data_IF_532595625291
#
_entry.id   IF_532595625291
#
_cell.length_a   1.000
_cell.length_b   1.000
_cell.length_c   1.000
_cell.angle_alpha   90.00
_cell.angle_beta   90.00
_cell.angle_gamma   90.00
#
_symmetry.space_group_name_H-M   'P 1'
#
loop_
_entity.id
_entity.type
_entity.pdbx_description
1 polymer ?
#
# COMPACT_ATOMS: atom_id res chain seq x y z
N UNK A 1 2.89 -16.13 11.69
CA UNK A 1 2.35 -15.34 12.32
C UNK A 1 1.86 -13.99 11.92
N UNK A 2 0.63 -13.29 11.64
CA UNK A 2 0.70 -12.02 10.49
C UNK A 2 1.62 -10.76 11.77
N UNK A 3 1.24 -11.31 12.76
CA UNK A 3 2.62 -9.39 13.61
C UNK A 3 3.70 -9.50 13.17
N UNK A 4 4.63 -10.39 12.90
CA UNK A 4 6.36 -10.24 12.17
C UNK A 4 5.52 -10.06 10.78
N UNK A 5 5.18 -9.90 10.00
CA UNK A 5 4.92 -9.87 8.74
C UNK A 5 4.22 -8.26 8.34
N UNK A 6 3.41 -7.47 9.33
CA UNK A 6 2.85 -6.41 9.24
C UNK A 6 4.32 -5.35 9.84
N UNK A 7 5.17 -6.18 11.14
CA UNK A 7 6.42 -5.29 11.40
C UNK A 7 7.50 -4.81 10.60
N UNK A 8 7.84 -6.32 9.40
CA UNK A 8 8.71 -6.31 8.75
C UNK A 8 8.58 -4.88 7.56
N UNK A 9 7.07 -5.48 7.02
CA UNK A 9 7.51 -3.64 6.57
C UNK A 9 6.71 -2.08 7.11
N UNK A 10 6.26 -2.49 8.14
CA UNK A 10 6.34 -0.97 8.74
C UNK A 10 7.61 -0.74 8.95
N UNK A 11 8.92 -1.27 9.05
CA UNK A 11 10.33 -0.92 9.38
C UNK A 11 10.54 -0.15 8.08
N UNK A 12 10.47 -0.01 7.13
CA UNK A 12 11.07 0.22 5.69
C UNK A 12 10.66 0.91 5.00
N UNK A 13 9.27 1.82 5.24
CA UNK A 13 9.03 2.72 4.68
C UNK A 13 9.06 4.12 5.54
N UNK A 14 10.59 4.45 4.70
CA UNK A 14 11.20 5.95 5.27
C UNK A 14 10.07 7.01 4.72
N UNK A 15 9.47 7.55 5.41
CA UNK A 15 8.58 8.96 4.54
C UNK A 15 10.18 10.11 5.11
N UNK A 16 10.28 10.90 3.88
CA UNK A 16 11.32 11.84 4.15
C UNK A 16 10.67 13.00 5.01
N UNK A 17 11.41 13.78 5.82
CA UNK A 17 11.11 14.47 7.03
C UNK A 17 10.34 15.75 6.35
N UNK A 18 10.73 15.89 4.89
CA UNK A 18 10.12 17.21 4.12
C UNK A 18 9.00 16.72 3.12
N UNK A 19 8.42 15.75 3.52
CA UNK A 19 7.30 15.45 3.00
C UNK A 19 5.88 15.66 2.79
N UNK A 20 5.30 16.26 2.34
CA UNK A 20 3.56 16.87 2.88
C UNK A 20 2.76 15.39 2.05
N UNK A 21 2.18 14.71 3.43
CA UNK A 21 1.05 13.98 3.24
C UNK A 21 0.09 14.44 3.62
N UNK A 22 -1.21 13.86 2.94
CA UNK A 22 -2.55 14.64 3.47
C UNK A 22 -3.54 13.30 3.70
N UNK A 23 -3.89 13.60 5.10
CA UNK A 23 -4.67 12.44 5.24
C UNK A 23 -6.16 12.62 4.71
N UNK A 24 -6.39 11.24 4.43
CA UNK A 24 -7.63 10.78 3.52
C UNK A 24 -8.27 9.70 3.67
N UNK A 25 -9.76 9.85 4.02
CA UNK A 25 -10.95 8.87 4.38
C UNK A 25 -11.54 8.40 3.53
N UNK A 26 -11.14 7.64 2.00
CA UNK A 26 -11.93 6.78 1.30
C UNK A 26 -11.53 5.42 1.40
N UNK A 27 -13.34 4.83 1.47
CA UNK A 27 -13.21 3.51 1.57
C UNK A 27 -12.51 2.37 0.57
N UNK A 28 -11.80 2.48 0.82
CA UNK A 28 -10.60 1.37 -0.04
C UNK A 28 -10.61 -0.22 0.49
N UNK A 29 -11.01 -1.27 -0.35
CA UNK A 29 -10.60 -2.57 -0.19
C UNK A 29 -9.11 -2.80 -0.78
N UNK A 30 -8.65 -3.50 0.61
CA UNK A 30 -7.07 -3.99 0.37
C UNK A 30 -7.14 -5.30 0.59
N UNK A 31 -6.46 -6.17 -0.16
CA UNK A 31 -6.68 -7.81 0.39
C UNK A 31 -5.79 -8.01 1.31
N UNK A 32 -5.93 -9.25 1.86
CA UNK A 32 -5.27 -9.62 3.52
C UNK A 32 -3.68 -9.66 2.42
N UNK A 33 -2.53 -9.27 3.72
CA UNK A 33 -1.31 -9.16 3.41
C UNK A 33 -0.69 -10.29 3.11
N UNK A 34 0.03 -10.38 2.12
CA UNK A 34 0.57 -11.23 1.36
C UNK A 34 1.91 -11.36 0.66
N UNK A 35 2.33 -12.22 -0.47
CA UNK A 35 3.58 -11.92 -0.83
C UNK A 35 2.64 -11.64 -2.83
N UNK A 36 3.59 -10.49 -2.79
CA UNK A 36 3.52 -9.97 -4.26
C UNK A 36 2.94 -11.25 -5.61
N UNK A 37 3.49 -12.33 -5.63
CA UNK A 37 3.08 -13.09 -6.77
C UNK A 37 1.65 -13.21 -6.46
N UNK A 38 1.13 -13.51 -5.37
CA UNK A 38 -0.45 -13.80 -4.63
C UNK A 38 -1.33 -12.95 -5.03
N UNK A 39 -0.55 -11.48 -4.98
CA UNK A 39 -1.82 -10.39 -5.35
C UNK A 39 -2.22 -10.68 -7.16
N UNK A 40 -1.58 -11.00 -8.17
CA UNK A 40 -1.97 -11.00 -9.29
C UNK A 40 -3.05 -12.36 -9.93
N UNK A 41 -2.98 -12.96 -8.91
CA UNK A 41 -4.23 -13.98 -9.67
C UNK A 41 -5.88 -13.50 -9.59
N UNK A 42 -5.91 -12.29 -9.57
CA UNK A 42 -7.75 -11.86 -9.77
C UNK A 42 -8.82 -12.59 -8.57
N UNK A 43 -8.53 -13.71 -8.30
CA UNK A 43 -9.14 -14.53 -7.25
C UNK A 43 -9.48 -13.38 -6.33
N UNK A 44 -11.14 -13.35 -5.93
CA UNK A 44 -11.23 -12.41 -4.54
C UNK A 44 -10.78 -13.15 -3.61
N UNK A 45 -9.85 -12.00 -2.82
CA UNK A 45 -9.38 -12.98 -1.78
C UNK A 45 -9.58 -11.91 -0.36
N UNK A 46 -9.62 -12.82 0.48
CA UNK A 46 -9.70 -11.98 1.81
C UNK A 46 -9.16 -10.79 2.04
N UNK A 47 -9.77 -9.91 2.78
CA UNK A 47 -9.15 -8.42 2.86
C UNK A 47 -10.04 -7.63 3.89
N UNK A 48 -9.83 -6.11 4.03
CA UNK A 48 -10.42 -5.43 4.79
C UNK A 48 -10.85 -4.30 3.83
N UNK A 49 -12.08 -3.43 4.66
CA UNK A 49 -12.35 -2.18 3.95
C UNK A 49 -11.23 -0.82 4.88
N UNK A 50 -10.42 -0.33 4.36
CA UNK A 50 -9.72 0.83 5.76
C UNK A 50 -9.99 2.01 5.00
N UNK A 51 -10.29 3.14 5.96
CA UNK A 51 -10.91 4.21 5.86
C UNK A 51 -9.82 5.10 6.27
N UNK A 52 -8.49 4.74 6.87
CA UNK A 52 -7.20 5.84 6.71
C UNK A 52 -6.23 5.87 6.12
N UNK A 53 -6.18 6.97 5.45
CA UNK A 53 -5.00 6.79 4.56
C UNK A 53 -3.85 7.67 4.41
N UNK A 54 -2.85 7.62 4.34
CA UNK A 54 -1.91 8.60 4.00
C UNK A 54 -2.54 8.70 1.84
N UNK A 55 -2.39 9.70 1.66
CA UNK A 55 -2.81 10.21 -0.04
C UNK A 55 -1.24 11.08 0.02
N UNK A 56 -0.19 10.44 -1.21
CA UNK A 56 0.80 10.57 -1.77
C UNK A 56 0.22 11.24 -3.43
N UNK A 57 0.93 12.51 -3.50
CA UNK A 57 0.55 12.82 -4.80
C UNK A 57 1.29 12.44 -6.22
N UNK A 58 2.84 11.83 -6.19
CA UNK A 58 3.42 11.37 -6.55
C UNK A 58 4.02 10.07 -6.47
N UNK A 59 4.37 9.04 -7.75
CA UNK A 59 4.97 7.93 -6.59
C UNK A 59 6.64 7.99 -6.82
N UNK A 60 7.27 8.96 -7.11
CA UNK A 60 8.87 9.22 -7.07
C UNK A 60 8.73 9.83 -5.48
N UNK A 61 7.90 10.03 -4.70
CA UNK A 61 7.40 10.52 -3.73
C UNK A 61 8.43 9.27 -2.46
N UNK A 62 8.17 8.13 -3.06
CA UNK A 62 8.01 6.55 -2.03
C UNK A 62 10.00 6.65 -2.10
N UNK A 63 10.32 5.91 -1.35
CA UNK A 63 11.95 5.16 -1.33
C UNK A 63 11.75 3.95 -1.81
N UNK A 64 10.70 3.51 -1.11
CA UNK A 64 11.21 1.69 -1.02
C UNK A 64 9.19 1.16 -1.02
N UNK A 65 8.59 1.71 -2.17
CA UNK A 65 7.38 1.16 -2.64
C UNK A 65 7.68 0.74 -4.05
N UNK A 66 7.13 -0.89 -4.57
CA UNK A 66 6.53 -1.60 -5.11
C UNK A 66 5.79 -1.29 -5.38
N UNK A 67 5.00 -1.65 -6.70
CA UNK A 67 3.77 -1.63 -7.17
C UNK A 67 3.46 -3.34 -8.06
N UNK A 68 2.44 -3.51 -7.64
CA UNK A 68 1.92 -5.20 -8.33
C UNK A 68 1.70 -4.92 -9.91
N UNK A 69 0.82 -6.47 -10.80
CA UNK A 69 0.68 -6.01 -12.11
C UNK A 69 -1.26 -5.10 -11.25
N UNK A 70 -1.76 -4.72 -12.90
CA UNK A 70 -2.85 -4.20 -12.80
C UNK A 70 -3.72 -5.62 -12.67
N UNK A 71 -4.45 -5.39 -11.30
CA UNK A 71 -6.00 -5.99 -10.74
C UNK A 71 -6.90 -5.47 -11.62
N UNK A 72 -7.35 -5.39 -12.48
CA UNK A 72 -8.46 -4.21 -13.44
C UNK A 72 -7.89 -3.20 -13.18
N UNK A 73 -8.48 -2.19 -12.73
CA UNK A 73 -8.18 -0.41 -12.66
C UNK A 73 -7.25 -0.24 -11.43
N UNK A 74 -7.17 -1.17 -10.95
CA UNK A 74 -5.93 -0.92 -9.54
C UNK A 74 -4.49 -1.44 -9.48
N UNK A 75 -3.69 -0.79 -8.81
CA UNK A 75 -2.56 -1.27 -8.38
C UNK A 75 -2.40 -1.09 -7.03
N UNK A 76 -1.82 -2.15 -6.64
CA UNK A 76 -1.75 -2.04 -4.84
C UNK A 76 0.03 -1.92 -4.80
N UNK A 77 0.04 -1.48 -4.05
CA UNK A 77 0.98 -0.60 -3.44
C UNK A 77 2.15 -2.04 -2.35
N UNK A 78 2.98 -2.38 -2.61
CA UNK A 78 3.32 -3.44 -2.08
C UNK A 78 5.34 -2.47 -1.59
N UNK A 79 5.77 -3.64 -0.36
CA UNK A 79 7.26 -3.10 0.07
C UNK A 79 8.23 -3.82 -0.84
N UNK A 80 8.97 -2.69 -1.33
CA UNK A 80 9.89 -2.99 -2.77
C UNK A 80 10.89 -3.94 -1.73
N UNK A 81 11.39 -4.21 -0.65
CA UNK A 81 12.74 -4.87 -0.17
C UNK A 81 12.05 -6.79 -0.09
N UNK A 82 10.83 -6.48 0.82
CA UNK A 82 10.11 -8.03 1.11
C UNK A 82 9.20 -8.26 0.20
N UNK A 83 8.63 -7.12 -0.60
CA UNK A 83 7.49 -8.19 -1.40
C UNK A 83 6.39 -8.02 -1.00
N UNK A 84 6.38 -7.81 0.06
CA UNK A 84 5.08 -8.35 0.99
C UNK A 84 3.92 -6.80 0.79
N UNK A 85 2.78 -7.25 0.92
CA UNK A 85 1.28 -5.84 0.76
C UNK A 85 0.19 -6.72 0.20
N UNK A 86 -0.80 -5.80 0.50
CA UNK A 86 -0.55 -4.48 -0.21
C UNK A 86 -0.80 -3.85 0.98
N UNK A 87 0.21 -2.54 1.10
CA UNK A 87 -0.02 -0.96 2.15
C UNK A 87 -0.40 -0.94 1.31
N UNK A 88 -1.00 -0.26 0.20
CA UNK A 88 -1.47 1.14 -0.27
C UNK A 88 -2.43 0.25 -1.55
N UNK A 89 -2.83 1.51 -2.39
CA UNK A 89 -4.01 1.46 -3.50
C UNK A 89 -3.69 2.44 -4.14
N UNK A 90 -3.69 2.31 -5.47
CA UNK A 90 -3.72 3.63 -6.64
C UNK A 90 -4.65 3.02 -7.51
N UNK A 91 -5.37 3.91 -7.91
CA UNK A 91 -6.22 3.74 -9.26
C UNK A 91 -5.75 4.29 -10.71
N UNK A 92 -5.31 3.33 -11.41
CA UNK A 92 -4.69 3.83 -12.89
C UNK A 92 -5.77 4.89 -13.56
N UNK A 93 -6.95 5.69 -13.00
CA UNK A 93 -7.58 6.95 -13.88
C UNK A 93 -7.31 7.52 -13.07
N UNK A 94 -6.62 8.00 -12.20
CA UNK A 94 -6.10 9.31 -10.99
C UNK A 94 -4.49 8.52 -11.11
N UNK A 95 -3.79 9.09 -11.87
CA UNK A 95 -2.18 9.10 -12.04
C UNK A 95 -1.59 9.52 -10.87
N UNK A 96 -2.26 10.79 -9.92
CA UNK A 96 -1.34 11.30 -9.11
C UNK A 96 -1.89 11.29 -7.29
N UNK A 97 -3.03 9.78 -7.36
CA UNK A 97 -3.38 9.39 -6.31
C UNK A 97 -3.19 8.44 -5.46
N UNK A 98 -1.86 8.29 -4.61
CA UNK A 98 -1.97 6.90 -4.12
C UNK A 98 -1.90 7.03 -2.88
N UNK A 99 -2.45 5.93 -2.30
CA UNK A 99 -3.18 5.80 -0.79
C UNK A 99 -2.18 5.23 -0.10
N UNK A 100 -1.91 5.32 1.40
CA UNK A 100 -1.13 4.15 2.12
C UNK A 100 -2.02 3.73 3.24
N UNK A 101 -2.23 2.66 3.52
CA UNK A 101 -3.30 2.60 4.45
C UNK A 101 -2.65 2.79 6.14
N UNK A 102 -3.13 3.26 7.15
CA UNK A 102 -2.21 3.65 8.27
C UNK A 102 -2.45 2.29 8.99
N UNK A 103 -3.31 1.43 8.86
CA UNK A 103 -2.95 0.22 9.64
C UNK A 103 -2.30 -0.97 9.00
N UNK A 104 -1.44 -0.65 7.95
CA UNK A 104 -0.76 -1.47 7.50
C UNK A 104 0.74 -0.72 7.40
N UNK A 105 1.29 0.18 7.67
CA UNK A 105 2.41 1.04 8.02
C UNK A 105 2.80 1.16 9.69
N UNK A 106 3.92 1.80 9.45
CA UNK A 106 4.26 2.15 11.11
C UNK A 106 4.48 3.23 11.33
N UNK A 107 4.41 3.86 12.48
CA UNK A 107 4.35 5.46 12.52
C UNK A 107 5.98 5.57 14.05
N UNK A 108 6.95 5.80 13.32
CA UNK A 108 8.38 6.52 14.07
C UNK A 108 8.66 7.86 13.60
#
# INVERSE_FOLDING_TARGET
ELPNIVAQVAKNIKFSTLMFFVFSSPQLFLPSMRKKPALADGSNPDGDLLQEHWLVDDMFIFENVGFTKDVGNIKFLVCADCEIGPIGWHCLDDKNSFYVALERVSHE
#
